data_IF_728766854413
#
_entry.id   IF_728766854413
#
_cell.length_a   1.000
_cell.length_b   1.000
_cell.length_c   1.000
_cell.angle_alpha   90.00
_cell.angle_beta   90.00
_cell.angle_gamma   90.00
#
_symmetry.space_group_name_H-M   'P 1'
#
loop_
_entity.id
_entity.type
_entity.pdbx_description
1 polymer ?
#
# COMPACT_ATOMS: atom_id res chain seq x y z
N UNK A 1 -3.75 39.96 25.64
CA UNK A 1 -3.43 40.20 24.16
C UNK A 1 -3.73 39.64 23.00
N UNK A 2 -4.24 40.36 21.72
CA UNK A 2 -5.09 39.16 21.03
C UNK A 2 -4.50 39.90 19.53
N UNK A 3 -4.19 38.62 18.95
CA UNK A 3 -4.32 38.66 17.79
C UNK A 3 -5.23 38.02 16.55
N UNK A 4 -6.15 38.45 15.73
CA UNK A 4 -6.01 39.36 14.73
C UNK A 4 -6.25 38.32 13.30
N UNK A 5 -7.69 39.02 13.27
CA UNK A 5 -8.76 38.19 12.15
C UNK A 5 -7.84 38.87 10.79
N UNK A 6 -7.15 37.75 10.04
CA UNK A 6 -6.61 38.02 8.78
C UNK A 6 -8.08 37.29 7.66
N UNK A 7 -8.48 38.09 7.30
CA UNK A 7 -9.70 38.06 5.85
C UNK A 7 -8.92 37.81 4.79
N UNK A 8 -8.88 36.51 4.18
CA UNK A 8 -8.38 36.70 3.17
C UNK A 8 -9.39 36.38 2.02
N UNK A 9 -9.25 36.90 0.79
CA UNK A 9 -10.52 37.12 -0.04
C UNK A 9 -9.44 36.24 -1.33
N UNK A 10 -9.73 34.94 -1.80
CA UNK A 10 -9.35 34.49 -2.64
C UNK A 10 -9.96 35.04 -4.68
N UNK A 11 -9.52 35.23 -5.14
CA UNK A 11 -9.95 35.88 -6.61
C UNK A 11 -10.51 34.78 -7.59
N UNK A 12 -11.86 35.18 -7.46
CA UNK A 12 -12.77 34.01 -8.71
C UNK A 12 -12.29 34.75 -10.20
N UNK A 13 -11.20 34.53 -10.88
CA UNK A 13 -10.64 34.92 -12.13
C UNK A 13 -9.93 33.55 -13.39
N UNK A 14 -9.83 32.32 -12.55
CA UNK A 14 -9.17 31.35 -13.53
C UNK A 14 -10.16 30.16 -14.08
N UNK A 15 -11.33 30.97 -14.31
CA UNK A 15 -12.39 29.16 -14.65
C UNK A 15 -13.10 29.88 -15.99
N UNK A 16 -12.54 30.65 -16.49
CA UNK A 16 -13.55 31.66 -18.26
C UNK A 16 -12.81 30.94 -18.98
N UNK A 17 -11.71 30.28 -19.26
CA UNK A 17 -10.87 30.48 -20.55
C UNK A 17 -10.64 28.77 -20.86
N UNK A 18 -11.33 27.86 -20.79
CA UNK A 18 -11.32 26.20 -21.08
C UNK A 18 -13.02 25.54 -21.74
N UNK A 19 -13.23 26.75 -22.28
CA UNK A 19 -14.70 26.68 -22.96
C UNK A 19 -14.60 26.91 -24.93
N UNK A 20 -13.81 26.98 -25.25
CA UNK A 20 -13.32 27.74 -26.74
C UNK A 20 -13.23 27.32 -27.90
N UNK A 21 -13.15 25.99 -27.58
CA UNK A 21 -12.43 25.05 -28.86
C UNK A 21 -13.06 23.55 -29.09
N UNK A 22 -14.18 23.64 -28.72
CA UNK A 22 -15.56 22.48 -29.58
C UNK A 22 -15.65 23.22 -31.02
N UNK A 23 -15.06 22.32 -31.77
CA UNK A 23 -14.43 22.04 -33.00
C UNK A 23 -16.47 22.09 -33.79
N UNK A 24 -16.84 22.39 -35.28
CA UNK A 24 -17.82 22.33 -36.00
C UNK A 24 -17.82 20.77 -36.40
N UNK A 25 -18.31 19.55 -36.09
CA UNK A 25 -18.17 18.46 -36.76
C UNK A 25 -19.63 17.74 -36.78
N UNK A 26 -20.67 18.49 -35.90
CA UNK A 26 -21.88 18.08 -36.08
C UNK A 26 -23.31 18.51 -37.62
N UNK A 27 -22.12 18.01 -38.67
CA UNK A 27 -23.00 18.25 -40.05
C UNK A 27 -23.11 17.10 -40.48
N UNK A 28 -23.23 15.74 -39.93
CA UNK A 28 -23.33 14.22 -40.87
C UNK A 28 -24.93 13.53 -40.45
N UNK A 29 -25.30 13.92 -39.69
CA UNK A 29 -26.41 12.86 -38.69
C UNK A 29 -27.67 12.93 -39.88
N UNK A 30 -28.14 13.09 -41.40
CA UNK A 30 -28.97 13.01 -41.40
C UNK A 30 -29.07 11.99 -42.71
N UNK A 31 -27.81 10.81 -42.71
CA UNK A 31 -28.04 9.91 -43.69
C UNK A 31 -27.50 8.07 -42.45
N UNK A 32 -28.51 7.97 -42.08
CA UNK A 32 -28.31 7.01 -40.82
C UNK A 32 -29.73 5.82 -41.05
N UNK A 33 -29.51 4.44 -41.63
CA UNK A 33 -30.21 3.55 -41.49
C UNK A 33 -31.57 3.38 -40.60
N UNK A 34 -32.76 3.38 -40.84
CA UNK A 34 -34.00 2.91 -39.74
C UNK A 34 -33.47 2.60 -38.55
N UNK A 35 -32.31 1.72 -38.32
CA UNK A 35 -31.93 0.81 -37.42
C UNK A 35 -31.13 1.81 -36.38
N UNK A 36 -30.97 3.23 -36.22
CA UNK A 36 -30.75 3.98 -35.77
C UNK A 36 -30.93 4.47 -34.69
N UNK A 37 -32.12 4.77 -34.96
CA UNK A 37 -33.36 5.66 -34.55
C UNK A 37 -33.76 4.87 -33.18
N UNK A 38 -33.98 3.50 -33.57
CA UNK A 38 -34.46 2.79 -32.13
C UNK A 38 -33.21 2.65 -30.93
N UNK A 39 -32.02 2.71 -31.67
CA UNK A 39 -30.92 2.85 -30.30
C UNK A 39 -30.88 3.98 -29.55
N UNK A 40 -31.28 5.25 -30.56
CA UNK A 40 -31.61 6.75 -29.67
C UNK A 40 -32.20 6.88 -28.83
N UNK A 41 -34.10 6.22 -29.04
CA UNK A 41 -35.08 5.78 -27.96
C UNK A 41 -34.81 5.22 -26.98
N UNK A 42 -33.85 4.02 -26.76
CA UNK A 42 -33.93 3.38 -26.27
C UNK A 42 -32.45 3.98 -25.09
N UNK A 43 -31.66 4.65 -25.64
CA UNK A 43 -30.94 5.25 -24.82
C UNK A 43 -31.44 6.62 -24.04
N UNK A 44 -32.18 7.43 -24.41
CA UNK A 44 -33.18 8.80 -23.88
C UNK A 44 -34.09 8.14 -22.75
N UNK A 45 -34.75 6.53 -23.18
CA UNK A 45 -35.31 5.86 -21.89
C UNK A 45 -34.56 5.66 -20.50
N UNK A 46 -33.35 5.08 -20.97
CA UNK A 46 -32.63 4.70 -20.09
C UNK A 46 -32.01 5.85 -19.16
N UNK A 47 -31.95 6.97 -20.00
CA UNK A 47 -31.39 8.30 -19.42
C UNK A 47 -32.33 9.10 -18.02
N UNK A 48 -33.48 8.95 -18.91
CA UNK A 48 -34.95 9.02 -18.18
C UNK A 48 -35.00 8.56 -17.10
N UNK A 49 -34.75 6.71 -16.82
CA UNK A 49 -35.30 6.27 -16.03
C UNK A 49 -33.95 6.61 -14.55
N UNK A 50 -32.88 6.37 -14.93
CA UNK A 50 -31.40 6.58 -14.13
C UNK A 50 -31.53 8.24 -13.22
N UNK A 51 -32.17 9.24 -14.00
CA UNK A 51 -32.61 10.53 -13.21
C UNK A 51 -33.53 10.57 -12.42
N UNK A 52 -34.73 9.81 -12.47
CA UNK A 52 -35.69 9.60 -11.45
C UNK A 52 -35.45 8.70 -10.18
N UNK A 53 -34.45 7.89 -10.22
CA UNK A 53 -34.14 6.66 -9.24
C UNK A 53 -32.99 7.44 -8.56
N UNK A 54 -32.41 8.47 -8.49
CA UNK A 54 -32.06 9.37 -7.76
C UNK A 54 -32.30 10.23 -7.02
N UNK A 55 -33.32 10.79 -6.93
CA UNK A 55 -34.08 11.56 -5.97
C UNK A 55 -35.43 10.41 -4.91
N UNK A 56 -34.83 9.58 -4.54
CA UNK A 56 -35.48 8.62 -3.43
C UNK A 56 -34.78 8.04 -2.36
N UNK A 57 -33.40 9.21 -2.19
CA UNK A 57 -32.61 8.88 -0.88
C UNK A 57 -33.55 9.24 -0.10
N UNK A 58 -33.93 8.51 0.65
CA UNK A 58 -34.53 8.27 2.05
C UNK A 58 -33.81 8.85 3.71
N UNK A 59 -33.74 10.34 3.40
CA UNK A 59 -33.06 11.14 4.86
C UNK A 59 -33.62 10.28 6.08
N UNK A 60 -33.50 9.47 6.23
CA UNK A 60 -33.70 8.85 7.76
C UNK A 60 -32.07 8.97 8.37
N UNK A 61 -32.13 9.77 9.34
CA UNK A 61 -31.37 10.27 10.66
C UNK A 61 -31.16 8.62 11.51
N UNK A 62 -29.10 8.53 10.97
CA UNK A 62 -28.86 7.66 11.56
C UNK A 62 -29.22 7.28 12.97
N UNK A 63 -29.37 5.65 13.20
CA UNK A 63 -29.60 5.91 14.46
C UNK A 63 -28.57 6.23 15.60
N UNK A 64 -29.19 7.32 16.53
CA UNK A 64 -28.36 7.26 17.74
C UNK A 64 -27.33 6.10 18.36
N UNK A 65 -26.24 6.07 18.11
CA UNK A 65 -25.27 5.25 18.54
C UNK A 65 -25.43 5.08 19.97
N UNK A 66 -25.76 4.25 20.70
CA UNK A 66 -26.33 3.87 22.37
C UNK A 66 -25.04 3.35 23.36
N UNK A 67 -23.57 2.90 22.48
CA UNK A 67 -22.75 2.25 22.74
C UNK A 67 -21.75 3.42 22.50
N UNK A 68 -21.64 4.25 22.82
CA UNK A 68 -20.64 5.04 22.52
C UNK A 68 -19.83 5.18 24.60
N UNK A 69 -19.08 3.98 24.18
CA UNK A 69 -18.10 3.33 25.64
C UNK A 69 -17.47 4.82 25.69
N UNK A 70 -17.22 5.44 26.98
CA UNK A 70 -16.35 6.80 27.34
C UNK A 70 -14.79 6.02 27.84
N UNK A 71 -14.03 5.72 26.64
CA UNK A 71 -12.71 5.24 27.21
C UNK A 71 -12.22 6.18 27.85
N UNK A 72 -11.66 5.66 28.80
CA UNK A 72 -10.71 6.49 29.57
C UNK A 72 -9.16 7.15 28.81
N UNK A 73 -9.10 8.65 29.02
CA UNK A 73 -7.99 9.24 28.54
C UNK A 73 -6.55 8.47 28.27
N UNK A 74 -5.99 8.13 29.28
CA UNK A 74 -5.06 7.16 29.58
C UNK A 74 -4.88 5.79 28.39
N UNK A 75 -6.24 5.03 28.18
CA UNK A 75 -6.53 3.66 27.49
C UNK A 75 -6.14 4.65 26.00
N UNK A 76 -6.47 5.73 25.50
CA UNK A 76 -6.69 6.28 24.21
C UNK A 76 -5.78 6.73 24.03
N UNK A 77 -4.57 7.54 24.79
CA UNK A 77 -3.66 7.85 24.93
C UNK A 77 -2.30 6.97 24.54
N UNK A 78 -2.83 5.66 25.17
CA UNK A 78 -1.30 4.15 24.95
C UNK A 78 -2.00 3.52 23.40
N UNK A 79 -3.60 3.39 23.21
CA UNK A 79 -3.69 2.96 21.79
C UNK A 79 -3.18 4.09 20.65
N UNK A 80 -3.21 5.77 20.84
CA UNK A 80 -3.02 6.15 19.79
C UNK A 80 -0.87 5.97 19.53
N UNK A 81 -0.06 6.13 20.94
CA UNK A 81 0.76 5.74 20.70
C UNK A 81 1.28 4.79 19.91
N UNK A 82 0.09 3.68 20.28
CA UNK A 82 0.81 2.25 19.30
C UNK A 82 0.70 2.36 17.70
N UNK A 83 -0.56 2.95 18.05
CA UNK A 83 -0.97 3.14 16.66
C UNK A 83 0.22 4.66 15.86
N UNK A 84 0.53 5.08 16.17
CA UNK A 84 1.81 6.26 15.64
C UNK A 84 3.16 5.47 15.40
N UNK A 85 3.05 4.02 15.78
CA UNK A 85 4.45 3.27 15.54
C UNK A 85 4.11 2.01 14.65
N UNK A 86 3.01 1.61 15.09
CA UNK A 86 2.94 0.92 13.57
C UNK A 86 3.12 0.73 12.40
N UNK A 87 3.36 2.13 11.36
CA UNK A 87 3.07 2.24 10.47
C UNK A 87 4.74 1.48 10.08
N UNK A 88 5.59 2.19 10.86
CA UNK A 88 7.36 2.15 10.78
C UNK A 88 7.41 0.84 11.29
N UNK A 89 6.61 -0.38 12.04
CA UNK A 89 7.08 -1.45 12.58
C UNK A 89 7.24 -2.17 11.28
N UNK A 90 5.63 -1.74 10.62
CA UNK A 90 5.18 -2.92 9.46
C UNK A 90 6.54 -3.01 8.15
N UNK A 91 6.88 -1.40 7.91
CA UNK A 91 8.17 -1.15 7.15
C UNK A 91 9.06 -1.67 7.71
N UNK A 92 9.49 -1.75 8.84
CA UNK A 92 10.69 -2.19 9.25
C UNK A 92 10.60 -3.89 8.83
N UNK A 93 9.58 -4.61 9.58
CA UNK A 93 8.92 -5.64 9.13
C UNK A 93 9.12 -6.33 7.60
N UNK A 94 8.33 -5.53 6.73
CA UNK A 94 8.28 -5.61 5.26
C UNK A 94 9.75 -5.87 4.90
N UNK A 95 10.61 -5.06 5.28
CA UNK A 95 12.10 -4.86 4.55
C UNK A 95 12.83 -6.02 4.88
N UNK A 96 12.85 -6.11 6.50
CA UNK A 96 13.56 -7.58 6.90
C UNK A 96 12.88 -8.78 6.20
N UNK A 97 11.92 -9.10 5.49
CA UNK A 97 10.96 -9.98 5.10
C UNK A 97 11.34 -9.92 3.22
N UNK A 98 11.09 -8.90 2.77
CA UNK A 98 11.76 -8.31 1.42
C UNK A 98 13.17 -8.69 1.10
N UNK A 99 14.03 -8.33 2.18
CA UNK A 99 15.57 -8.17 1.88
C UNK A 99 15.85 -9.80 2.37
N UNK A 100 15.51 -10.24 3.08
CA UNK A 100 16.15 -11.78 3.86
C UNK A 100 17.74 -12.00 3.96
N UNK A 101 18.31 -10.59 4.25
CA UNK A 101 20.05 -10.73 4.33
C UNK A 101 19.98 -10.18 5.83
N UNK A 102 21.09 -10.73 6.76
CA UNK A 102 21.70 -10.77 7.70
C UNK A 102 22.94 -10.24 7.27
N UNK A 103 23.59 -8.64 7.75
CA UNK A 103 24.71 -8.23 7.63
C UNK A 103 25.56 -7.89 8.89
N UNK A 104 26.71 -7.90 8.86
CA UNK A 104 27.67 -7.56 9.54
C UNK A 104 26.88 -7.15 11.32
N UNK A 105 26.29 -5.87 11.19
CA UNK A 105 25.66 -5.08 12.27
C UNK A 105 24.66 -6.53 12.84
N UNK A 106 23.94 -7.35 12.77
CA UNK A 106 22.69 -8.15 13.02
C UNK A 106 23.66 -9.07 14.00
N UNK A 107 24.96 -9.27 14.00
CA UNK A 107 26.26 -9.84 15.15
C UNK A 107 26.56 -8.53 15.88
N UNK A 108 27.33 -9.23 17.21
CA UNK A 108 28.12 -8.40 17.70
C UNK A 108 29.66 -9.03 16.92
N UNK A 109 30.14 -7.76 17.21
CA UNK A 109 31.83 -7.38 16.63
C UNK A 109 32.40 -8.70 17.53
N UNK A 110 33.23 -9.01 16.01
CA UNK A 110 34.62 -10.35 16.06
C UNK A 110 33.90 -11.53 16.43
N UNK A 111 32.10 -11.87 16.69
CA UNK A 111 31.65 -13.14 17.20
C UNK A 111 30.42 -13.33 16.24
N UNK A 112 29.95 -14.61 16.67
CA UNK A 112 29.03 -14.78 16.48
C UNK A 112 27.61 -15.18 16.45
N UNK A 113 27.95 -14.45 17.67
CA UNK A 113 26.36 -14.03 18.54
C UNK A 113 25.33 -13.01 18.09
N UNK A 114 24.27 -13.07 17.52
CA UNK A 114 23.39 -12.42 17.49
C UNK A 114 23.14 -11.10 18.38
N UNK A 115 23.26 -10.05 17.62
CA UNK A 115 22.95 -8.47 18.65
C UNK A 115 21.32 -8.33 18.77
N UNK A 116 20.79 -7.27 19.30
CA UNK A 116 19.44 -7.22 20.00
C UNK A 116 18.67 -6.96 18.40
N UNK A 117 19.23 -6.65 17.54
CA UNK A 117 18.73 -6.03 15.73
C UNK A 117 18.36 -7.36 15.32
N UNK A 118 19.89 -8.56 15.45
CA UNK A 118 19.70 -9.54 14.66
C UNK A 118 18.86 -10.49 15.22
N UNK A 119 18.81 -10.79 16.68
CA UNK A 119 17.48 -11.50 17.24
C UNK A 119 16.13 -11.23 16.50
N UNK A 120 16.03 -9.67 16.63
CA UNK A 120 14.45 -9.20 16.40
C UNK A 120 14.24 -9.78 14.98
N UNK A 121 15.05 -9.34 14.00
CA UNK A 121 14.98 -9.56 12.94
C UNK A 121 15.25 -11.15 11.75
N UNK A 122 15.65 -12.05 12.90
CA UNK A 122 15.68 -13.14 12.90
C UNK A 122 14.29 -13.71 13.27
N UNK A 123 14.07 -13.47 13.89
CA UNK A 123 12.14 -13.17 14.57
C UNK A 123 11.61 -13.47 13.67
N UNK A 124 11.59 -12.18 12.86
CA UNK A 124 10.66 -11.53 11.71
C UNK A 124 10.86 -12.80 10.57
N UNK A 125 11.92 -13.25 9.90
CA UNK A 125 12.31 -13.91 9.17
C UNK A 125 11.72 -15.83 9.40
N UNK A 126 11.66 -15.92 10.89
CA UNK A 126 11.67 -17.37 11.38
C UNK A 126 10.17 -17.21 11.14
N UNK A 127 8.92 -16.16 11.72
CA UNK A 127 7.43 -16.07 11.28
C UNK A 127 7.24 -16.29 10.38
N UNK A 128 8.07 -15.55 9.06
CA UNK A 128 7.66 -15.34 7.91
C UNK A 128 7.91 -16.34 6.82
N UNK A 129 8.70 -17.50 7.22
CA UNK A 129 9.38 -18.40 6.89
C UNK A 129 8.59 -19.99 7.34
N UNK A 130 7.48 -19.99 8.40
CA UNK A 130 6.97 -20.80 8.99
C UNK A 130 6.33 -21.85 7.72
N UNK A 131 5.71 -20.99 7.13
CA UNK A 131 4.63 -21.62 6.28
C UNK A 131 5.25 -22.05 4.65
N UNK A 132 6.32 -21.40 4.24
CA UNK A 132 6.72 -21.30 2.78
C UNK A 132 8.31 -21.26 2.79
N UNK A 133 9.03 -21.37 3.78
CA UNK A 133 10.30 -21.43 3.96
C UNK A 133 11.24 -20.49 3.27
N UNK A 134 11.89 -20.74 2.37
CA UNK A 134 13.00 -19.80 1.59
C UNK A 134 14.59 -19.72 1.90
N UNK A 135 15.09 -18.69 1.57
CA UNK A 135 16.48 -18.44 1.60
C UNK A 135 17.18 -17.27 2.80
N UNK A 136 18.04 -17.51 3.43
CA UNK A 136 18.44 -16.32 4.14
C UNK A 136 19.89 -16.38 3.43
N UNK A 137 20.32 -14.94 3.39
CA UNK A 137 21.54 -14.42 3.31
C UNK A 137 22.04 -14.21 4.27
N UNK A 138 23.36 -14.86 4.35
CA UNK A 138 24.59 -14.08 5.28
C UNK A 138 25.55 -14.18 4.76
N UNK A 139 25.87 -12.44 4.00
CA UNK A 139 27.16 -12.44 3.74
C UNK A 139 28.61 -12.35 4.29
N UNK A 140 29.24 -12.52 3.87
CA UNK A 140 30.92 -13.04 4.38
C UNK A 140 31.85 -11.79 4.61
N UNK A 141 31.51 -11.06 3.67
CA UNK A 141 32.17 -9.03 3.80
C UNK A 141 33.37 -9.40 4.18
N UNK A 142 34.09 -9.16 4.83
CA UNK A 142 35.81 -9.07 5.41
C UNK A 142 35.78 -9.71 6.54
N UNK A 143 35.28 -10.80 6.55
CA UNK A 143 35.00 -11.86 8.42
C UNK A 143 36.11 -13.32 7.28
N UNK A 144 36.14 -14.01 8.81
CA UNK A 144 36.82 -14.61 7.97
C UNK A 144 36.27 -15.94 7.89
N UNK A 145 36.47 -17.00 7.57
CA UNK A 145 35.99 -17.96 6.93
C UNK A 145 35.30 -19.17 8.13
N UNK A 146 36.02 -19.19 9.39
CA UNK A 146 35.78 -19.55 10.48
C UNK A 146 34.56 -18.90 11.20
N UNK A 147 34.62 -17.57 11.40
CA UNK A 147 33.79 -16.86 11.86
C UNK A 147 32.36 -16.41 11.04
N UNK A 148 32.38 -16.90 9.46
CA UNK A 148 31.29 -16.93 8.88
C UNK A 148 30.50 -17.65 9.11
N UNK A 149 31.17 -19.06 8.90
CA UNK A 149 30.45 -20.52 9.23
C UNK A 149 29.70 -20.48 10.66
N UNK A 150 30.40 -19.79 11.62
CA UNK A 150 29.76 -19.93 13.05
C UNK A 150 28.74 -18.98 13.35
N UNK A 151 28.66 -17.79 12.50
CA UNK A 151 27.23 -16.41 12.12
C UNK A 151 26.58 -17.80 11.56
N UNK A 152 26.89 -18.79 10.60
CA UNK A 152 25.49 -19.45 9.66
C UNK A 152 24.85 -20.18 10.93
N UNK A 153 25.99 -20.91 11.44
CA UNK A 153 25.18 -22.10 12.56
C UNK A 153 24.36 -21.28 13.74
N UNK A 154 24.70 -20.04 13.88
CA UNK A 154 23.83 -19.48 14.79
C UNK A 154 22.52 -19.13 14.77
N UNK A 155 22.72 -18.74 13.17
CA UNK A 155 21.09 -18.43 12.84
C UNK A 155 20.43 -19.87 12.55
N UNK A 156 21.43 -21.02 12.18
CA UNK A 156 20.66 -22.08 11.96
C UNK A 156 19.71 -22.30 13.61
N UNK A 157 20.54 -22.35 14.76
CA UNK A 157 20.25 -22.58 15.96
C UNK A 157 19.12 -21.88 16.48
N UNK A 158 18.92 -20.73 15.91
CA UNK A 158 17.97 -19.71 16.50
C UNK A 158 16.67 -20.13 15.98
N UNK A 159 16.68 -20.87 14.33
CA UNK A 159 15.17 -20.91 13.65
C UNK A 159 15.31 -22.16 14.11
N UNK A 160 16.12 -22.96 14.45
CA UNK A 160 15.26 -24.02 15.26
C UNK A 160 15.02 -23.94 16.41
N UNK A 161 15.25 -23.20 17.27
CA UNK A 161 15.36 -22.86 18.51
C UNK A 161 13.34 -22.41 18.72
N UNK A 162 13.00 -21.57 16.99
CA UNK A 162 11.97 -20.61 16.85
C UNK A 162 11.09 -21.94 16.14
N UNK A 163 11.26 -22.77 15.73
CA UNK A 163 10.38 -24.62 15.12
C UNK A 163 10.22 -24.26 14.31
N UNK A 164 11.42 -23.82 13.07
CA UNK A 164 11.55 -23.60 11.85
C UNK A 164 12.42 -25.10 11.37
N UNK A 165 11.53 -25.84 10.37
CA UNK A 165 12.16 -27.56 9.62
C UNK A 165 13.32 -26.46 8.87
N UNK A 166 14.15 -26.70 9.36
CA UNK A 166 15.62 -26.16 8.59
C UNK A 166 15.54 -27.09 6.59
N UNK A 167 14.77 -28.36 6.78
CA UNK A 167 15.21 -28.68 5.44
C UNK A 167 14.19 -27.77 4.17
N UNK A 168 13.65 -26.73 4.79
CA UNK A 168 12.99 -25.70 3.95
C UNK A 168 13.66 -24.24 3.87
N UNK A 169 14.60 -24.09 4.51
CA UNK A 169 15.34 -22.72 4.98
C UNK A 169 17.02 -23.06 4.15
N UNK A 170 17.25 -22.73 3.27
CA UNK A 170 18.45 -22.57 3.00
C UNK A 170 19.56 -20.81 3.01
N UNK A 171 20.35 -21.57 4.13
CA UNK A 171 21.30 -20.33 4.60
C UNK A 171 22.83 -20.10 4.19
N UNK A 172 23.25 -19.00 3.39
CA UNK A 172 24.35 -19.14 2.75
C UNK A 172 24.84 -17.53 2.35
N UNK A 173 25.87 -17.62 1.74
CA UNK A 173 26.61 -16.15 1.21
C UNK A 173 25.64 -15.69 0.31
N UNK A 174 25.40 -16.37 -1.07
CA UNK A 174 24.01 -16.40 -1.79
C UNK A 174 23.67 -15.13 -1.53
N UNK A 175 23.61 -14.28 -3.00
CA UNK A 175 22.71 -12.97 -3.07
C UNK A 175 21.35 -13.40 -2.78
N UNK A 176 20.29 -12.72 -2.12
CA UNK A 176 18.89 -13.16 -2.10
C UNK A 176 17.93 -12.41 -3.00
N UNK A 177 18.71 -11.85 -4.14
CA UNK A 177 18.39 -11.03 -5.10
C UNK A 177 18.13 -12.22 -6.25
N UNK A 178 17.29 -12.65 -6.96
CA UNK A 178 17.07 -13.56 -7.87
C UNK A 178 18.69 -13.02 -9.15
N UNK A 179 18.51 -13.99 -10.48
CA UNK A 179 19.66 -13.82 -10.88
C UNK A 179 19.58 -12.02 -11.66
N UNK A 180 18.80 -11.48 -11.36
CA UNK A 180 18.08 -9.95 -11.70
C UNK A 180 17.66 -10.40 -13.40
N UNK A 181 16.91 -9.37 -13.61
CA UNK A 181 15.97 -9.46 -15.23
C UNK A 181 17.29 -8.45 -16.27
N UNK A 182 17.67 -9.07 -17.23
CA UNK A 182 17.96 -8.64 -18.33
C UNK A 182 17.61 -7.52 -18.42
N UNK A 183 18.46 -6.10 -18.43
CA UNK A 183 17.69 -4.76 -18.78
C UNK A 183 16.93 -5.05 -19.87
N UNK A 184 16.75 -5.55 -20.69
CA UNK A 184 16.26 -5.74 -22.61
C UNK A 184 14.76 -6.30 -21.89
N UNK A 185 14.90 -7.43 -21.14
CA UNK A 185 13.85 -8.43 -20.51
C UNK A 185 13.04 -7.02 -19.52
N UNK A 186 13.36 -6.23 -18.65
CA UNK A 186 13.15 -5.66 -18.02
C UNK A 186 12.00 -4.36 -18.61
N UNK A 187 12.70 -3.96 -19.82
CA UNK A 187 12.09 -3.04 -20.60
C UNK A 187 10.60 -3.69 -21.05
N UNK A 188 11.07 -4.84 -21.75
CA UNK A 188 9.94 -5.90 -22.50
C UNK A 188 8.75 -6.04 -21.69
N UNK A 189 9.30 -6.68 -20.45
CA UNK A 189 7.93 -6.85 -19.33
C UNK A 189 7.06 -5.69 -18.76
N UNK A 190 8.12 -4.16 -18.85
CA UNK A 190 7.40 -3.06 -18.72
C UNK A 190 6.52 -2.42 -19.60
N UNK A 191 7.20 -2.61 -20.59
CA UNK A 191 6.32 -2.32 -22.18
C UNK A 191 5.05 -3.26 -22.16
N UNK A 192 4.82 -4.52 -21.77
CA UNK A 192 3.57 -6.12 -21.89
C UNK A 192 2.83 -5.13 -20.93
N UNK A 193 3.17 -4.91 -19.57
CA UNK A 193 2.17 -4.15 -18.31
C UNK A 193 1.70 -2.49 -19.44
N UNK A 194 2.34 -1.71 -19.54
CA UNK A 194 1.76 -0.40 -20.04
C UNK A 194 0.49 -1.29 -21.79
N UNK A 195 1.07 -1.98 -22.02
CA UNK A 195 0.01 -2.61 -23.13
C UNK A 195 -1.34 -3.06 -22.76
N UNK A 196 -1.29 -3.98 -21.23
CA UNK A 196 -2.24 -4.89 -20.44
C UNK A 196 -2.26 -4.03 -19.33
N UNK A 197 -2.59 -2.91 -19.11
CA UNK A 197 -3.02 -2.65 -17.69
C UNK A 197 -3.35 -3.33 -16.48
N UNK A 198 -3.13 -3.46 -15.65
CA UNK A 198 -3.81 -4.56 -14.45
C UNK A 198 -5.00 -4.13 -14.77
N UNK A 199 -6.03 -5.19 -14.46
CA UNK A 199 -7.34 -4.53 -14.54
C UNK A 199 -7.76 -4.25 -13.29
N UNK A 200 -7.95 -2.89 -12.86
CA UNK A 200 -8.11 -2.43 -11.85
C UNK A 200 -9.02 -3.22 -11.29
N UNK A 201 -8.91 -3.62 -10.13
CA UNK A 201 -9.61 -4.83 -9.03
C UNK A 201 -10.73 -3.43 -9.03
N UNK A 202 -12.31 -3.58 -9.36
CA UNK A 202 -12.78 -2.61 -9.53
C UNK A 202 -13.73 -2.59 -7.95
N UNK A 203 -13.45 -2.22 -7.28
CA UNK A 203 -13.38 -2.19 -5.81
C UNK A 203 -14.17 -1.05 -6.15
N UNK A 204 -15.58 -1.32 -5.95
CA UNK A 204 -16.57 -0.34 -5.54
C UNK A 204 -15.91 0.54 -4.37
N UNK A 205 -15.55 1.66 -4.95
CA UNK A 205 -14.91 2.59 -3.82
C UNK A 205 -16.08 2.58 -2.44
N UNK A 206 -15.76 2.73 -1.35
CA UNK A 206 -16.73 2.08 -0.86
C UNK A 206 -16.93 3.89 0.29
N UNK A 207 -17.39 4.40 -1.08
CA UNK A 207 -18.17 5.90 -0.78
C UNK A 207 -19.30 6.02 0.48
N UNK A 208 -18.93 5.44 1.48
CA UNK A 208 -19.96 5.60 2.77
C UNK A 208 -19.46 7.09 3.08
N UNK A 209 -20.13 7.96 2.75
CA UNK A 209 -20.33 9.39 2.56
C UNK A 209 -20.56 9.43 4.09
N UNK A 210 -19.36 9.46 4.95
CA UNK A 210 -18.96 9.91 6.63
C UNK A 210 -18.83 11.05 6.27
N UNK A 211 -20.19 12.75 6.27
CA UNK A 211 -19.97 14.02 6.17
C UNK A 211 -18.87 14.33 6.85
N UNK A 212 -17.71 14.05 7.21
CA UNK A 212 -16.68 14.58 8.15
C UNK A 212 -16.66 16.17 7.15
N UNK A 213 -16.67 16.99 7.50
CA UNK A 213 -15.80 18.34 7.84
C UNK A 213 -14.60 18.00 8.25
N UNK A 214 -13.88 17.99 6.92
CA UNK A 214 -12.27 18.32 6.97
C UNK A 214 -12.05 19.79 7.15
N UNK A 215 -11.64 20.23 8.63
CA UNK A 215 -11.07 21.74 8.69
C UNK A 215 -9.56 21.30 8.58
N UNK A 216 -9.33 22.05 7.05
CA UNK A 216 -7.94 22.53 6.85
C UNK A 216 -7.39 23.11 7.55
N UNK A 217 -6.55 22.72 8.44
CA UNK A 217 -5.36 23.76 9.01
C UNK A 217 -4.53 24.49 8.29
N UNK A 218 -4.55 25.33 7.57
CA UNK A 218 -3.33 26.64 6.70
C UNK A 218 -2.49 26.45 7.89
N UNK A 219 -1.40 26.64 7.18
CA UNK A 219 0.39 26.83 7.77
C UNK A 219 -0.07 28.14 8.51
#
# INVERSE_FOLDING_TARGET
MNPGNGKITMKKTQQKNLQKNISPSLRCLNSLPAIVKHFHAILVLHLLVTVILSVTGCSKPPPKHTDSVILKDEVQLAADKEYAREPFNDQTRLGVIKQRTLYEMHFKPDSAKLSNLGKRDVAILAEAMRDDGGRISVPRGTTSDTLHAARIEQVRATLVEAGIDLTRVKIGDESTGGAGVNTIDAVLIRESIRKSPMKESGGKILNDAGDGKSSGGNP
#
